data_IF_373640899109
#
_entry.id   IF_373640899109
#
_cell.length_a   1.000
_cell.length_b   1.000
_cell.length_c   1.000
_cell.angle_alpha   90.00
_cell.angle_beta   90.00
_cell.angle_gamma   90.00
#
_symmetry.space_group_name_H-M   'P 1'
#
loop_
_entity.id
_entity.type
_entity.pdbx_description
1 polymer ?
#
# COMPACT_ATOMS: atom_id res chain seq x y z
N UNK A 1 4.51 -2.97 14.22
CA UNK A 1 4.78 -1.42 13.70
C UNK A 1 3.27 -0.75 13.01
N UNK A 2 3.70 1.17 13.07
CA UNK A 2 2.78 2.33 12.97
C UNK A 2 2.86 2.11 11.25
N UNK A 3 1.66 1.66 10.24
CA UNK A 3 1.41 2.60 9.07
C UNK A 3 1.52 3.65 9.13
N UNK A 4 2.34 3.83 7.65
CA UNK A 4 2.40 5.20 7.05
C UNK A 4 1.80 5.14 5.65
N UNK A 5 0.82 5.93 5.52
CA UNK A 5 -0.13 4.95 4.19
C UNK A 5 -1.11 7.00 3.97
N UNK A 6 -1.32 6.62 2.47
CA UNK A 6 -2.55 7.63 2.02
C UNK A 6 -4.00 7.71 2.65
N UNK A 7 -4.72 8.49 2.85
CA UNK A 7 -6.23 8.75 3.01
C UNK A 7 -6.52 8.31 2.51
N UNK A 8 -6.72 7.09 1.66
CA UNK A 8 -7.70 6.46 0.37
C UNK A 8 -8.15 5.46 0.21
N UNK A 9 -8.89 5.12 -0.92
CA UNK A 9 -9.81 3.56 -0.29
C UNK A 9 -8.15 2.58 -0.57
N UNK A 10 -7.36 2.30 -1.03
CA UNK A 10 -5.71 1.86 -1.34
C UNK A 10 -5.27 1.54 -0.26
N UNK A 11 -4.83 3.15 0.26
CA UNK A 11 -4.47 2.82 1.81
C UNK A 11 -5.58 2.20 3.18
N UNK A 12 -6.69 2.17 2.84
CA UNK A 12 -7.56 2.08 3.88
C UNK A 12 -7.52 0.47 3.84
N UNK A 13 -7.37 -0.17 2.37
CA UNK A 13 -7.35 -1.43 2.14
C UNK A 13 -5.69 -2.04 2.79
N UNK A 14 -4.17 -1.79 2.43
CA UNK A 14 -3.19 -1.66 3.23
C UNK A 14 -3.83 -1.69 4.77
N UNK A 15 -4.16 -0.46 5.45
CA UNK A 15 -4.24 -1.26 6.79
C UNK A 15 -4.57 -2.45 6.96
N UNK A 16 -6.55 -2.62 6.90
CA UNK A 16 -6.96 -3.79 6.94
C UNK A 16 -6.01 -5.43 6.83
N UNK A 17 -5.23 -5.30 5.42
CA UNK A 17 -4.47 -6.20 5.23
C UNK A 17 -3.74 -6.72 6.20
N UNK A 18 -2.38 -5.31 6.56
CA UNK A 18 -1.74 -5.19 7.42
C UNK A 18 -2.04 -5.89 8.81
N UNK A 19 -3.43 -5.11 9.39
CA UNK A 19 -3.52 -5.35 10.59
C UNK A 19 -3.95 -6.87 11.04
N UNK A 20 -4.62 -7.63 9.52
CA UNK A 20 -5.27 -8.68 9.59
C UNK A 20 -3.80 -9.66 9.33
N UNK A 21 -2.94 -9.62 9.12
CA UNK A 21 -1.61 -10.05 8.52
C UNK A 21 -1.24 -9.73 10.11
N UNK A 22 -1.32 -8.86 11.19
CA UNK A 22 -0.77 -9.07 12.46
C UNK A 22 0.25 -8.32 12.72
N UNK A 23 0.87 -7.04 11.37
CA UNK A 23 2.10 -6.33 11.23
C UNK A 23 1.97 -4.86 11.71
N UNK A 24 0.96 -4.54 11.50
CA UNK A 24 0.67 -2.96 12.14
C UNK A 24 -0.53 -3.03 13.42
N UNK A 25 -0.46 -2.60 14.46
CA UNK A 25 -1.34 -2.15 15.09
C UNK A 25 -2.21 -0.49 15.51
N UNK A 26 -0.86 0.38 14.78
CA UNK A 26 -1.53 1.66 14.84
C UNK A 26 -1.18 2.49 13.32
N UNK A 27 -2.10 3.43 13.14
CA UNK A 27 -1.66 3.88 11.58
C UNK A 27 -1.48 5.76 11.52
N UNK A 28 -1.10 6.10 10.19
CA UNK A 28 -1.08 7.71 10.14
C UNK A 28 -1.59 7.85 9.04
N UNK A 29 -2.29 8.78 8.92
CA UNK A 29 -2.36 9.00 7.62
C UNK A 29 -1.48 10.56 7.28
N UNK A 30 -0.73 9.90 5.99
CA UNK A 30 -0.01 11.40 5.28
C UNK A 30 -0.30 11.44 3.56
N UNK A 31 -0.27 12.59 3.69
CA UNK A 31 0.22 13.08 2.09
C UNK A 31 1.38 12.82 1.23
N UNK A 32 2.06 12.25 0.02
CA UNK A 32 3.06 11.74 -0.30
C UNK A 32 4.29 12.92 -0.22
N UNK A 33 3.67 14.23 -0.43
CA UNK A 33 4.66 15.44 -0.44
C UNK A 33 5.04 15.83 0.91
N UNK A 34 4.46 15.12 1.80
CA UNK A 34 4.69 15.03 3.45
C UNK A 34 5.96 14.03 3.85
N UNK A 35 5.78 13.60 3.05
CA UNK A 35 7.19 12.30 3.32
C UNK A 35 8.34 13.04 2.23
N UNK A 36 7.98 13.31 1.31
CA UNK A 36 8.83 14.22 0.85
C UNK A 36 9.74 14.97 0.84
N UNK A 37 9.04 15.99 1.82
CA UNK A 37 9.17 16.88 2.47
C UNK A 37 9.90 17.12 3.89
N UNK A 38 9.92 15.56 4.42
CA UNK A 38 10.49 15.01 5.72
C UNK A 38 9.67 15.87 6.76
N UNK A 39 8.49 16.17 7.11
CA UNK A 39 7.58 16.68 7.58
C UNK A 39 7.19 15.61 8.54
N UNK A 40 7.18 14.44 8.11
CA UNK A 40 6.63 13.07 8.46
C UNK A 40 7.83 12.35 9.16
N UNK A 41 8.01 12.11 10.41
CA UNK A 41 9.45 11.29 11.37
C UNK A 41 9.16 10.00 10.50
N UNK A 42 10.48 9.11 9.94
CA UNK A 42 9.77 7.56 9.79
C UNK A 42 11.17 7.18 10.41
N UNK A 43 10.57 5.64 11.04
CA UNK A 43 11.94 4.72 11.55
C UNK A 43 11.63 3.55 11.28
N UNK A 44 12.17 2.95 12.12
CA UNK A 44 12.16 1.25 11.66
C UNK A 44 10.70 0.26 11.70
N UNK A 45 10.36 1.32 13.40
CA UNK A 45 8.77 0.32 13.57
C UNK A 45 7.78 0.78 12.51
N UNK A 46 8.28 1.81 11.26
CA UNK A 46 7.29 2.27 10.55
C UNK A 46 7.15 0.80 9.47
N UNK A 47 5.85 0.59 8.57
CA UNK A 47 5.51 0.11 7.59
C UNK A 47 4.92 1.41 6.90
N UNK A 48 5.72 1.53 5.57
CA UNK A 48 4.89 2.42 4.22
C UNK A 48 4.39 1.33 3.36
N UNK A 49 2.91 2.12 3.07
CA UNK A 49 2.48 1.33 1.60
C UNK A 49 1.36 2.58 1.44
N UNK A 50 1.70 2.52 0.27
CA UNK A 50 1.38 3.84 -1.06
C UNK A 50 1.79 5.23 -0.45
N UNK A 51 2.90 5.00 -0.41
CA UNK A 51 3.52 6.04 -0.33
C UNK A 51 5.27 6.24 -0.62
N UNK A 52 6.13 7.65 -0.83
CA UNK A 52 7.32 7.18 -1.51
C UNK A 52 8.14 6.75 -0.28
N UNK A 53 8.96 6.19 -1.16
CA UNK A 53 9.91 5.26 -0.08
C UNK A 53 10.86 6.22 1.07
N UNK A 54 10.96 5.99 2.50
CA UNK A 54 11.97 6.67 3.30
C UNK A 54 13.00 6.08 3.72
N UNK A 55 14.51 6.17 3.45
CA UNK A 55 15.47 5.79 4.50
C UNK A 55 15.21 5.37 5.67
N UNK A 56 15.50 4.01 6.23
CA UNK A 56 15.24 3.39 7.64
C UNK A 56 13.78 2.94 7.95
N UNK A 57 12.64 3.07 6.89
CA UNK A 57 11.64 2.42 7.25
C UNK A 57 11.66 1.07 7.55
N UNK A 58 11.15 0.35 8.28
CA UNK A 58 10.92 -1.11 8.68
C UNK A 58 10.33 -2.13 7.16
N UNK A 59 8.92 -1.74 7.03
CA UNK A 59 8.46 -2.64 5.52
C UNK A 59 8.41 -1.28 4.68
N UNK A 60 8.11 -1.36 3.51
CA UNK A 60 7.61 -0.55 2.10
C UNK A 60 7.34 -1.49 1.44
N UNK A 61 5.56 -0.84 1.02
CA UNK A 61 4.95 -1.33 -0.20
C UNK A 61 4.51 -0.61 -0.87
N UNK A 62 4.51 -0.73 -2.36
CA UNK A 62 4.22 0.55 -3.42
C UNK A 62 3.83 -0.21 -4.86
N UNK A 63 3.09 0.70 -5.89
CA UNK A 63 2.90 0.10 -6.78
C UNK A 63 3.31 1.41 -7.75
N UNK A 64 3.33 2.44 -7.65
CA UNK A 64 3.86 3.68 -8.09
C UNK A 64 5.26 3.71 -8.80
N UNK A 65 6.39 3.33 -8.26
CA UNK A 65 7.48 2.83 -8.32
C UNK A 65 8.09 2.70 -9.94
N UNK A 66 8.56 3.66 -11.10
CA UNK A 66 8.79 3.44 -11.77
C UNK A 66 9.83 2.11 -11.98
N UNK A 67 10.15 1.03 -12.95
CA UNK A 67 11.28 0.19 -13.16
C UNK A 67 12.59 0.81 -12.49
N UNK A 68 12.74 1.67 -12.98
CA UNK A 68 14.28 2.65 -12.85
C UNK A 68 14.45 2.90 -11.35
N UNK A 69 13.20 3.46 -11.08
CA UNK A 69 13.64 3.55 -9.12
C UNK A 69 13.05 2.55 -8.43
N UNK A 70 12.73 1.75 -9.02
CA UNK A 70 13.13 0.03 -7.85
C UNK A 70 14.70 -0.19 -8.45
N UNK A 71 14.63 -0.14 -9.21
CA UNK A 71 16.25 -1.01 -9.18
C UNK A 71 17.14 0.10 -8.59
N UNK A 72 17.13 1.22 -8.62
CA UNK A 72 17.92 2.73 -7.55
C UNK A 72 17.80 1.77 -6.25
N UNK A 73 16.56 1.98 -5.95
CA UNK A 73 16.26 0.89 -4.18
C UNK A 73 16.13 -1.02 -4.16
N UNK A 74 16.88 -1.22 -5.22
CA UNK A 74 17.34 -2.63 -5.34
C UNK A 74 17.78 -3.08 -3.68
N UNK A 75 17.52 -3.45 -2.93
CA UNK A 75 18.00 -3.89 -1.69
C UNK A 75 18.07 -2.93 -0.11
N UNK A 76 17.27 -2.02 -0.95
CA UNK A 76 17.21 -0.66 0.37
C UNK A 76 16.17 -0.97 1.44
N UNK A 77 15.70 -1.86 0.92
CA UNK A 77 13.72 -1.38 1.45
C UNK A 77 13.66 -3.40 2.10
N UNK A 78 12.62 -3.43 2.64
CA UNK A 78 12.02 -4.85 3.05
C UNK A 78 10.30 -4.92 2.74
N UNK A 79 9.96 -5.73 1.73
CA UNK A 79 8.50 -5.61 1.65
C UNK A 79 8.64 -6.06 0.32
N UNK A 80 7.67 -5.01 -1.02
CA UNK A 80 7.54 -5.15 -2.21
C UNK A 80 7.40 -4.10 -2.95
N UNK A 81 7.66 -3.74 -3.93
CA UNK A 81 7.35 -3.04 -4.90
C UNK A 81 7.45 -3.40 -6.39
N UNK A 82 6.17 -3.52 -7.07
CA UNK A 82 6.47 -3.73 -8.63
C UNK A 82 4.95 -2.86 -8.82
N UNK A 83 4.36 -3.40 -10.37
CA UNK A 83 3.61 -3.23 -11.01
C UNK A 83 2.23 -3.52 -10.52
N UNK A 84 1.44 -2.99 -10.10
CA UNK A 84 -0.11 -3.97 -9.54
C UNK A 84 -1.29 -2.57 -9.79
N UNK A 85 -2.49 -2.57 -10.15
CA UNK A 85 -4.15 -2.56 -9.73
C UNK A 85 -3.87 -1.64 -8.83
N UNK A 86 -3.25 -2.00 -7.57
CA UNK A 86 -3.38 -1.52 -6.38
C UNK A 86 -2.40 -1.61 -5.28
N UNK A 87 -1.60 -0.99 -3.96
CA UNK A 87 -0.91 -1.14 -3.45
C UNK A 87 -1.31 -1.88 -2.46
N UNK A 88 -2.78 -2.42 -2.39
CA UNK A 88 -2.93 -3.40 -1.62
C UNK A 88 -3.33 -4.63 -2.18
N UNK A 89 -2.97 -4.70 -3.45
CA UNK A 89 -3.18 -5.96 -3.91
C UNK A 89 -1.75 -6.59 -4.00
N UNK A 90 -0.62 -5.80 -3.68
CA UNK A 90 1.17 -6.15 -3.75
C UNK A 90 0.58 -7.13 -2.31
N UNK A 91 0.43 -5.80 -1.31
CA UNK A 91 0.15 -6.57 0.53
C UNK A 91 -0.58 -8.22 0.36
N UNK A 92 -1.59 -8.09 -0.51
CA UNK A 92 -2.44 -9.37 0.10
C UNK A 92 -2.16 -10.43 -0.81
N UNK A 93 -1.02 -10.88 -1.77
CA UNK A 93 -0.68 -11.42 -2.72
C UNK A 93 0.65 -11.54 -1.89
N UNK A 94 1.88 -10.77 -0.80
CA UNK A 94 2.94 -10.84 -0.10
C UNK A 94 2.06 -11.70 0.70
N UNK A 95 1.20 -11.60 1.54
CA UNK A 95 0.77 -12.12 2.76
C UNK A 95 -0.20 -13.81 2.96
N UNK A 96 -0.05 -14.16 1.40
CA UNK A 96 -0.64 -15.30 0.97
C UNK A 96 -1.77 -15.49 0.32
N UNK A 97 -2.15 -13.97 -0.41
CA UNK A 97 -3.46 -13.78 -0.98
C UNK A 97 -4.56 -14.20 -0.41
N UNK A 98 -5.92 -15.32 -1.51
CA UNK A 98 -7.24 -15.79 -0.64
C UNK A 98 -6.88 -16.72 0.27
N UNK A 99 -5.94 -17.60 -0.04
CA UNK A 99 -5.60 -18.61 1.33
C UNK A 99 -5.70 -17.98 2.49
N UNK A 100 -5.06 -16.92 2.89
CA UNK A 100 -5.13 -15.59 4.00
C UNK A 100 -6.40 -14.99 4.19
N UNK A 101 -6.59 -14.53 3.26
CA UNK A 101 -7.19 -13.39 3.20
C UNK A 101 -9.29 -13.62 2.46
N UNK A 102 -9.76 -14.83 2.50
CA UNK A 102 -10.63 -14.94 1.73
C UNK A 102 -11.67 -13.73 2.37
N UNK A 103 -11.67 -13.44 3.19
CA UNK A 103 -12.67 -12.28 3.60
C UNK A 103 -12.91 -11.10 2.85
N UNK A 104 -11.85 -10.97 2.45
CA UNK A 104 -11.25 -9.55 1.49
C UNK A 104 -11.14 -10.05 0.29
N UNK A 105 -11.92 -10.91 -0.44
CA UNK A 105 -11.68 -11.16 -1.85
C UNK A 105 -12.84 -10.04 -2.62
N UNK A 106 -14.09 -9.45 -2.04
CA UNK A 106 -14.48 -8.56 -2.66
C UNK A 106 -13.89 -7.09 -2.76
N UNK A 107 -13.00 -6.74 -1.15
CA UNK A 107 -12.43 -5.38 -0.82
C UNK A 107 -11.30 -5.77 -1.97
N UNK A 108 -11.01 -6.52 -2.55
CA UNK A 108 -9.40 -6.10 -3.45
C UNK A 108 -10.02 -6.38 -4.96
N UNK A 109 -11.17 -6.92 -5.24
CA UNK A 109 -11.52 -6.75 -6.77
C UNK A 109 -12.26 -4.99 -7.02
N UNK A 110 -12.60 -4.17 -5.53
CA UNK A 110 -13.42 -2.69 -5.44
C UNK A 110 -12.19 -2.68 -5.85
N UNK A 111 -11.33 -2.37 -4.83
CA UNK A 111 -9.76 -1.79 -4.53
C UNK A 111 -9.14 -1.71 -6.09
N UNK A 112 -8.50 -2.64 -6.33
CA UNK A 112 -7.86 -2.70 -7.84
C UNK A 112 -8.73 -1.82 -8.89
N UNK A 113 -10.31 -2.08 -9.25
CA UNK A 113 -10.71 -1.42 -9.88
C UNK A 113 -11.24 0.09 -9.69
N UNK A 114 -11.05 0.74 -8.48
CA UNK A 114 -11.04 2.16 -8.30
C UNK A 114 -9.91 3.04 -8.51
N UNK A 115 -8.43 2.16 -7.75
CA UNK A 115 -7.36 3.00 -7.65
C UNK A 115 -6.49 2.87 -9.45
N UNK A 116 -6.79 1.71 -10.38
CA UNK A 116 -6.29 1.92 -11.06
C UNK A 116 -7.40 2.48 -12.14
N UNK A 117 -8.00 2.96 -11.59
CA UNK A 117 -9.30 4.02 -12.26
C UNK A 117 -9.84 3.05 -13.67
N UNK A 118 -9.74 1.38 -13.55
CA UNK A 118 -10.66 0.18 -14.27
C UNK A 118 -12.06 0.18 -13.79
N UNK A 119 -13.07 1.49 -14.29
CA UNK A 119 -14.38 1.72 -13.73
C UNK A 119 -15.32 1.59 -15.03
N UNK A 120 -16.06 1.36 -15.41
CA UNK A 120 -17.05 1.06 -16.58
C UNK A 120 -18.13 2.92 -16.30
N UNK A 121 -18.56 3.62 -17.04
CA UNK A 121 -19.28 4.80 -16.59
C UNK A 121 -20.78 4.20 -15.82
N UNK A 122 -21.16 3.40 -16.22
CA UNK A 122 -22.20 2.13 -15.30
C UNK A 122 -21.94 1.92 -13.72
N UNK A 123 -20.92 1.74 -13.48
CA UNK A 123 -20.34 1.61 -11.99
C UNK A 123 -19.98 2.76 -11.45
N UNK A 124 -19.47 3.86 -12.33
CA UNK A 124 -19.50 5.16 -11.87
C UNK A 124 -20.78 6.22 -11.54
N UNK A 125 -21.70 5.73 -12.59
CA UNK A 125 -22.87 6.38 -12.30
C UNK A 125 -24.10 5.85 -11.12
N UNK A 126 -23.53 4.61 -11.17
CA UNK A 126 -24.65 4.25 -10.12
C UNK A 126 -23.53 2.82 -9.38
N UNK A 127 -23.07 3.43 -8.11
CA UNK A 127 -21.98 2.92 -7.45
C UNK A 127 -22.71 2.34 -6.06
#
# INVERSE_FOLDING_TARGET
MRLVTRSDFDGLACGALLKEAGVIDHWTFAHPKDLQDGLVEIGPDDCLANVPYVPGCGLWFDHHSSEHERLALAGKYKGESRVAPSCARIIYEYYGGHARFPQFADMMEAVDKVDSGNLTIDEVLHP
#
